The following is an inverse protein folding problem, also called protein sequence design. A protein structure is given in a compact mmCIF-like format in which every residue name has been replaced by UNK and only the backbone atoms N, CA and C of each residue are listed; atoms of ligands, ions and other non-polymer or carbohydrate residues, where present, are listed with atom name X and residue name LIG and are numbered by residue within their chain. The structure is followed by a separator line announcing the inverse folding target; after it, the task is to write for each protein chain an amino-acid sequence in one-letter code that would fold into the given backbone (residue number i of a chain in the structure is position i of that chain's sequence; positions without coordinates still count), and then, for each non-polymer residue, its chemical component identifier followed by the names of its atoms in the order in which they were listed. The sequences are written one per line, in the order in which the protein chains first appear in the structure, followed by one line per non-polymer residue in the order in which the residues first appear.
data_IF_081633002487
#
_entry.id   IF_081633002487
#
_cell.length_a   1.000
_cell.length_b   1.000
_cell.length_c   1.000
_cell.angle_alpha   90.00
_cell.angle_beta   90.00
_cell.angle_gamma   90.00
#
_symmetry.space_group_name_H-M   'P 1'
#
loop_
_entity.id
_entity.type
_entity.pdbx_description
1 polymer ?
#
# COMPACT_ATOMS: atom_id res chain seq x y z
N UNK A 1 53.28 52.56 -44.52
CA UNK A 1 52.20 52.69 -43.95
C UNK A 1 51.48 51.50 -43.37
N UNK A 2 51.52 51.11 -42.42
CA UNK A 2 50.78 50.00 -41.87
C UNK A 2 49.35 50.01 -41.42
N UNK A 3 48.44 50.07 -41.60
CA UNK A 3 47.21 50.28 -40.70
C UNK A 3 46.86 49.24 -39.85
N UNK A 4 46.74 49.63 -38.45
CA UNK A 4 46.04 48.91 -37.60
C UNK A 4 44.74 48.52 -37.55
N UNK A 5 44.65 47.15 -37.16
CA UNK A 5 42.78 47.31 -37.53
C UNK A 5 42.05 47.63 -36.29
N UNK A 6 41.19 48.57 -36.03
CA UNK A 6 40.25 48.81 -34.77
C UNK A 6 39.70 47.93 -34.29
N UNK A 7 40.11 47.28 -32.64
CA UNK A 7 39.22 45.85 -31.94
C UNK A 7 38.23 46.94 -31.49
N UNK A 8 36.52 46.12 -31.86
CA UNK A 8 35.30 47.07 -31.24
C UNK A 8 35.40 46.64 -29.58
N UNK A 9 35.23 47.66 -28.46
CA UNK A 9 35.28 47.45 -26.93
C UNK A 9 33.69 47.28 -26.95
N UNK A 10 33.38 46.21 -26.53
CA UNK A 10 31.95 45.70 -26.08
C UNK A 10 32.17 46.31 -24.44
N UNK A 11 31.32 47.01 -23.98
CA UNK A 11 30.58 47.58 -23.08
C UNK A 11 29.83 46.73 -22.09
N UNK A 12 30.36 46.70 -20.83
CA UNK A 12 29.75 45.81 -19.92
C UNK A 12 28.53 46.27 -19.27
N UNK A 13 27.97 46.79 -20.00
CA UNK A 13 26.26 46.72 -19.93
C UNK A 13 25.36 46.16 -20.26
N UNK A 14 25.30 45.26 -21.10
CA UNK A 14 24.42 44.21 -22.38
C UNK A 14 24.51 42.96 -21.43
N UNK A 15 24.83 42.27 -20.46
CA UNK A 15 25.42 41.33 -19.79
C UNK A 15 24.16 40.84 -18.95
N UNK A 16 23.10 42.12 -18.46
CA UNK A 16 22.05 41.89 -17.28
C UNK A 16 20.74 41.75 -17.84
N UNK A 17 20.21 41.49 -19.01
CA UNK A 17 19.07 41.67 -19.21
C UNK A 17 18.82 39.98 -20.35
N UNK A 18 19.19 38.76 -19.44
CA UNK A 18 19.13 37.45 -20.16
C UNK A 18 18.47 36.13 -19.38
N UNK A 19 18.39 36.51 -17.99
CA UNK A 19 18.62 35.80 -16.63
C UNK A 19 17.28 35.62 -15.98
N UNK A 20 15.83 35.97 -16.56
CA UNK A 20 14.93 35.36 -16.43
C UNK A 20 14.38 33.95 -16.74
N UNK A 21 15.22 33.08 -16.29
CA UNK A 21 14.95 31.57 -17.05
C UNK A 21 13.64 30.94 -15.83
N UNK A 22 12.21 31.62 -15.94
CA UNK A 22 11.26 30.59 -15.77
C UNK A 22 11.61 29.22 -14.88
N UNK A 23 11.84 29.20 -13.37
CA UNK A 23 12.22 27.92 -13.05
C UNK A 23 10.61 27.54 -12.19
N UNK A 24 9.33 27.13 -13.93
CA UNK A 24 8.76 26.34 -13.62
C UNK A 24 9.08 25.50 -12.58
N UNK A 25 9.33 26.00 -10.92
CA UNK A 25 8.54 24.71 -9.87
C UNK A 25 8.05 23.55 -10.59
N UNK A 26 8.39 22.68 -10.86
CA UNK A 26 6.87 21.41 -11.28
C UNK A 26 6.85 21.17 -10.27
N UNK A 27 5.95 21.92 -9.66
CA UNK A 27 5.04 21.30 -8.17
C UNK A 27 4.40 19.68 -8.26
N UNK A 28 5.42 18.79 -7.58
CA UNK A 28 5.38 17.65 -7.26
C UNK A 28 3.44 17.38 -7.15
N UNK A 29 2.92 16.92 -7.81
CA UNK A 29 1.50 17.00 -7.50
C UNK A 29 1.74 15.67 -6.32
N UNK A 30 0.24 16.63 -5.23
CA UNK A 30 0.21 15.92 -3.97
C UNK A 30 0.03 14.17 -4.34
N UNK A 31 0.80 13.52 -3.26
CA UNK A 31 0.25 12.08 -3.09
C UNK A 31 -1.20 12.07 -3.44
N UNK A 32 -1.77 11.18 -4.22
CA UNK A 32 -3.19 10.55 -4.25
C UNK A 32 -3.85 10.32 -2.97
N UNK A 33 -4.60 10.46 -2.64
CA UNK A 33 -5.62 10.24 -1.34
C UNK A 33 -6.86 10.26 -1.30
N UNK A 34 -7.30 9.32 -0.82
CA UNK A 34 -8.83 8.70 -0.82
C UNK A 34 -9.29 9.70 0.53
N UNK A 35 -10.66 10.01 0.68
CA UNK A 35 -11.20 10.95 1.23
C UNK A 35 -11.96 9.90 2.16
N UNK A 36 -12.47 10.30 3.20
CA UNK A 36 -12.93 9.30 4.53
C UNK A 36 -14.14 8.50 3.70
N UNK A 37 -15.23 8.81 3.07
CA UNK A 37 -16.04 8.20 2.30
C UNK A 37 -15.47 6.91 1.85
N UNK A 38 -14.85 7.62 0.53
CA UNK A 38 -13.93 6.96 -0.59
C UNK A 38 -12.86 5.57 0.68
N UNK A 39 -12.53 5.99 1.64
CA UNK A 39 -11.44 4.99 2.13
C UNK A 39 -12.06 4.06 2.80
N UNK A 40 -13.25 4.32 3.49
CA UNK A 40 -14.59 3.47 4.20
C UNK A 40 -14.82 2.60 3.15
N UNK A 41 -15.24 2.79 1.72
CA UNK A 41 -15.60 1.85 0.49
C UNK A 41 -14.20 1.22 -0.06
N UNK A 42 -13.17 1.69 0.02
CA UNK A 42 -11.58 1.04 -0.27
C UNK A 42 -11.50 -0.18 1.18
N UNK A 43 -12.01 0.33 2.25
CA UNK A 43 -11.71 -0.47 3.24
C UNK A 43 -12.48 -1.99 3.45
N UNK A 44 -13.97 -1.71 3.23
CA UNK A 44 -14.58 -2.66 2.64
C UNK A 44 -15.03 -3.85 1.56
N UNK A 45 -14.52 -2.94 0.31
CA UNK A 45 -13.51 -3.55 -0.62
C UNK A 45 -12.95 -5.01 0.11
N UNK A 46 -11.44 -4.41 0.79
CA UNK A 46 -10.02 -4.91 0.93
C UNK A 46 -10.71 -6.12 1.84
N UNK A 47 -11.37 -5.63 2.66
CA UNK A 47 -12.03 -6.94 3.90
C UNK A 47 -12.92 -8.01 3.00
N UNK A 48 -13.66 -7.62 2.07
CA UNK A 48 -14.22 -8.60 1.51
C UNK A 48 -13.37 -9.39 0.59
N UNK A 49 -12.60 -8.58 0.10
CA UNK A 49 -11.53 -9.90 -1.19
C UNK A 49 -10.72 -10.59 -0.36
N UNK A 50 -10.21 -10.04 0.99
CA UNK A 50 -9.43 -11.10 1.73
C UNK A 50 -10.41 -12.29 2.33
N UNK A 51 -11.21 -11.82 3.16
CA UNK A 51 -12.62 -13.19 3.42
C UNK A 51 -12.54 -13.88 2.07
N UNK A 52 -13.10 -13.51 0.75
CA UNK A 52 -12.98 -14.09 -0.07
C UNK A 52 -12.28 -15.50 -0.55
N UNK A 53 -10.83 -14.56 -0.40
CA UNK A 53 -9.37 -15.64 -0.33
C UNK A 53 -9.54 -16.82 0.57
N UNK A 54 -9.94 -16.60 1.79
CA UNK A 54 -9.81 -17.50 3.38
C UNK A 54 -10.73 -18.51 2.83
N UNK A 55 -12.19 -17.99 2.38
CA UNK A 55 -13.17 -18.65 2.04
C UNK A 55 -13.33 -20.04 0.80
N UNK A 56 -12.28 -19.35 -0.44
CA UNK A 56 -12.83 -19.95 -1.69
C UNK A 56 -11.23 -20.54 -1.84
N UNK A 57 -10.05 -20.43 -1.46
CA UNK A 57 -9.08 -20.20 -1.51
C UNK A 57 -8.45 -19.31 -2.63
N UNK A 58 -7.67 -19.23 -2.47
CA UNK A 58 -6.34 -17.85 -3.44
C UNK A 58 -6.89 -18.20 -4.73
N UNK A 59 -7.47 -16.98 -5.25
CA UNK A 59 -7.69 -16.67 -6.70
C UNK A 59 -5.83 -16.80 -7.72
N UNK A 60 -6.09 -17.35 -9.18
CA UNK A 60 -4.99 -17.46 -9.60
C UNK A 60 -4.36 -16.08 -9.75
N UNK A 61 -5.12 -14.85 -10.03
CA UNK A 61 -4.63 -13.51 -9.85
C UNK A 61 -3.63 -12.83 -8.56
N UNK A 62 -3.76 -13.64 -7.69
CA UNK A 62 -3.15 -13.38 -6.72
C UNK A 62 -1.78 -14.45 -6.63
N UNK A 63 -0.25 -13.38 -7.57
CA UNK A 63 0.44 -14.39 -8.10
C UNK A 63 1.97 -14.51 -6.98
N UNK A 64 1.92 -13.40 -6.01
CA UNK A 64 2.82 -13.56 -5.02
C UNK A 64 2.33 -13.78 -3.73
N UNK A 65 2.02 -15.32 -3.45
CA UNK A 65 1.39 -15.68 -2.16
C UNK A 65 2.33 -15.26 -1.05
N UNK A 66 2.35 -14.82 -0.42
CA UNK A 66 3.11 -14.03 0.63
C UNK A 66 2.34 -12.88 1.91
N UNK A 67 2.85 -13.24 2.88
CA UNK A 67 2.13 -12.05 3.17
C UNK A 67 2.15 -10.39 3.37
N UNK A 68 3.09 -9.83 2.22
CA UNK A 68 2.97 -8.26 1.57
C UNK A 68 2.39 -9.16 -0.02
N UNK A 69 2.53 -10.24 -0.25
CA UNK A 69 1.32 -9.99 -1.28
C UNK A 69 -0.01 -10.24 -0.78
N UNK A 70 -0.37 -10.74 -0.10
CA UNK A 70 -2.06 -10.80 0.36
C UNK A 70 -2.38 -8.76 0.37
N UNK A 71 -1.29 -8.45 0.50
CA UNK A 71 -2.05 -6.76 1.20
C UNK A 71 -1.78 -6.26 -0.60
N UNK A 72 -1.06 -6.68 -1.01
CA UNK A 72 -0.58 -5.99 -2.60
C UNK A 72 -1.86 -6.48 -3.64
N UNK A 73 -1.84 -7.44 -3.79
CA UNK A 73 -3.00 -7.97 -4.10
C UNK A 73 -4.54 -7.51 -3.79
N UNK A 74 -4.79 -7.48 -2.84
CA UNK A 74 -6.65 -6.71 -1.91
C UNK A 74 -6.20 -5.15 -2.13
N UNK A 75 -5.42 -4.89 -2.27
CA UNK A 75 -5.30 -3.49 -2.90
C UNK A 75 -5.57 -3.34 -4.04
N UNK A 76 -4.83 -4.06 -4.88
CA UNK A 76 -4.81 -3.56 -6.19
C UNK A 76 -6.70 -3.84 -6.62
N UNK A 77 -7.26 -5.33 -6.09
CA UNK A 77 -8.25 -5.44 -6.52
C UNK A 77 -9.17 -4.49 -5.93
N UNK A 78 -8.64 -4.25 -4.55
CA UNK A 78 -10.07 -2.64 -4.18
C UNK A 78 -9.95 -1.47 -5.01
N UNK A 79 -8.67 -1.57 -5.71
CA UNK A 79 -8.66 0.03 -6.24
C UNK A 79 -8.94 -0.19 -7.22
N UNK A 80 -9.72 -1.15 -8.33
CA UNK A 80 -10.52 -1.92 -9.68
C UNK A 80 -11.68 -1.45 -9.39
N UNK A 81 -12.47 -0.76 -10.97
CA UNK A 81 -13.52 -1.88 -11.21
C UNK A 81 -14.40 -2.84 -11.21
N UNK A 82 -15.70 -3.29 -10.68
CA UNK A 82 -16.41 -4.48 -10.27
C UNK A 82 -17.11 -4.76 -11.24
N UNK A 83 -16.79 -4.83 -12.30
CA UNK A 83 -17.97 -5.32 -13.71
C UNK A 83 -18.51 -6.80 -13.60
N UNK A 84 -19.67 -6.92 -14.20
CA UNK A 84 -20.31 -7.80 -14.15
C UNK A 84 -19.16 -9.26 -14.69
N UNK A 85 -18.56 -9.10 -15.56
CA UNK A 85 -17.51 -10.06 -15.92
C UNK A 85 -16.30 -10.21 -14.18
N UNK A 86 -16.22 -9.46 -14.37
CA UNK A 86 -15.56 -9.32 -12.62
C UNK A 86 -15.87 -10.20 -11.53
N UNK A 87 -17.63 -9.51 -11.16
CA UNK A 87 -18.38 -10.17 -10.30
C UNK A 87 -18.51 -11.63 -10.31
N UNK A 88 -18.90 -12.36 -11.79
CA UNK A 88 -19.19 -13.88 -12.15
C UNK A 88 -17.67 -14.70 -11.93
N UNK A 89 -16.60 -13.75 -12.16
CA UNK A 89 -15.30 -14.43 -12.19
C UNK A 89 -14.97 -14.57 -10.59
N UNK A 90 -15.52 -13.70 -10.24
CA UNK A 90 -15.10 -14.05 -8.65
C UNK A 90 -16.48 -14.69 -7.31
N UNK A 91 -17.01 -14.96 -8.29
CA UNK A 91 -18.64 -16.00 -7.57
C UNK A 91 -19.19 -14.28 -7.00
N UNK A 92 -19.18 -13.61 -7.11
CA UNK A 92 -19.76 -12.23 -6.30
C UNK A 92 -21.22 -12.03 -6.88
N UNK A 93 -21.72 -12.61 -7.75
CA UNK A 93 -22.81 -12.26 -8.42
C UNK A 93 -23.88 -12.70 -7.34
N UNK A 94 -25.02 -11.60 -7.43
CA UNK A 94 -26.27 -11.73 -6.71
C UNK A 94 -25.79 -11.26 -5.34
N UNK A 95 -24.29 -10.86 -4.47
CA UNK A 95 -24.15 -10.45 -3.59
C UNK A 95 -24.41 -8.85 -3.83
N UNK A 96 -24.82 -8.31 -2.25
CA UNK A 96 -24.28 -7.14 -2.08
C UNK A 96 -23.26 -6.46 -1.67
N UNK A 97 -22.98 -5.99 -2.71
CA UNK A 97 -21.42 -5.40 -2.56
C UNK A 97 -21.42 -4.09 -2.41
N UNK A 98 -19.83 -3.56 -1.93
CA UNK A 98 -19.53 -2.43 -1.65
C UNK A 98 -19.61 -1.24 -2.74
N UNK A 99 -20.01 -0.40 -2.81
CA UNK A 99 -20.15 0.54 -4.04
C UNK A 99 -18.27 0.85 -4.43
N UNK A 100 -18.56 1.19 -5.61
CA UNK A 100 -16.98 1.47 -6.49
C UNK A 100 -16.29 2.79 -6.08
N UNK A 101 -14.60 2.70 -6.04
CA UNK A 101 -14.58 3.90 -6.31
C UNK A 101 -14.20 4.41 -7.58
N UNK A 102 -14.06 5.92 -7.06
CA UNK A 102 -14.03 6.37 -8.96
C UNK A 102 -12.89 5.93 -9.42
N UNK A 103 -12.60 5.36 -10.70
CA UNK A 103 -11.33 5.10 -11.41
C UNK A 103 -10.34 6.04 -11.44
N UNK A 104 -10.42 7.79 -11.77
CA UNK A 104 -9.90 8.41 -11.89
C UNK A 104 -9.07 8.46 -10.44
N UNK A 105 -9.68 8.80 -9.43
CA UNK A 105 -8.96 8.64 -7.69
C UNK A 105 -8.15 7.49 -7.66
N UNK A 106 -8.40 6.17 -8.18
CA UNK A 106 -7.81 4.77 -7.95
C UNK A 106 -6.57 4.45 -8.60
N UNK A 107 -6.54 5.34 -10.12
CA UNK A 107 -5.85 4.46 -10.97
C UNK A 107 -4.20 4.93 -10.50
N UNK A 108 -3.74 6.19 -9.81
CA UNK A 108 -2.50 6.42 -9.74
C UNK A 108 -2.35 5.79 -8.33
N UNK A 109 -3.36 4.77 -7.45
CA UNK A 109 -2.19 3.78 -6.49
C UNK A 109 -2.32 2.55 -6.58
N UNK A 110 -3.44 2.31 -7.92
CA UNK A 110 -3.17 1.07 -8.37
C UNK A 110 -1.84 0.50 -8.88
N UNK A 111 -1.28 -0.48 -8.34
CA UNK A 111 -0.01 -0.95 -8.64
C UNK A 111 1.14 0.14 -8.55
N UNK A 112 1.45 1.14 -7.72
CA UNK A 112 2.34 2.31 -7.61
C UNK A 112 2.49 2.81 -6.45
N UNK A 113 3.31 0.89 -5.63
CA UNK A 113 3.82 1.01 -4.19
C UNK A 113 5.02 2.17 -4.72
N UNK A 114 5.40 3.26 -3.55
CA UNK A 114 6.72 3.77 -3.31
C UNK A 114 7.08 2.93 -2.81
N UNK A 115 8.62 2.70 -3.39
CA UNK A 115 10.22 2.21 -3.17
C UNK A 115 11.38 3.40 -1.94
N UNK A 116 12.09 2.67 -1.60
CA UNK A 116 13.04 3.17 -0.84
C UNK A 116 13.84 4.19 -1.62
N UNK A 117 14.04 4.17 -2.82
CA UNK A 117 15.07 5.08 -4.04
C UNK A 117 13.96 6.24 -4.64
N UNK A 118 12.32 6.12 -3.66
CA UNK A 118 11.36 7.30 -4.04
C UNK A 118 10.97 7.03 -5.97
N UNK A 119 11.00 5.85 -6.24
CA UNK A 119 10.71 5.37 -7.50
C UNK A 119 9.21 5.00 -7.08
N UNK A 120 8.37 4.22 -8.71
CA UNK A 120 6.62 3.85 -7.98
C UNK A 120 6.94 2.49 -8.67
N UNK A 121 6.43 0.55 -8.17
CA UNK A 121 6.70 -0.57 -8.64
C UNK A 121 5.12 -1.21 -8.40
N UNK A 122 4.85 -1.84 -8.88
CA UNK A 122 3.69 -3.01 -8.83
C UNK A 122 4.36 -3.78 -7.64
N UNK A 123 5.38 -4.16 -7.52
CA UNK A 123 5.66 -4.92 -6.02
C UNK A 123 6.94 -4.45 -5.44
N UNK A 124 6.52 -4.25 -4.05
CA UNK A 124 7.24 -4.19 -3.06
C UNK A 124 7.42 -5.06 -1.71
N UNK A 125 8.67 -5.45 -0.73
CA UNK A 125 8.82 -6.25 0.35
C UNK A 125 7.69 -5.84 1.61
N UNK A 126 7.42 -6.52 2.35
CA UNK A 126 6.93 -6.00 3.75
C UNK A 126 7.52 -4.76 4.29
N UNK A 127 8.75 -4.77 4.36
CA UNK A 127 9.01 -3.42 5.09
C UNK A 127 9.34 -2.32 4.64
N UNK A 128 9.49 -2.43 3.07
CA UNK A 128 9.28 -1.24 2.09
C UNK A 128 7.39 -0.98 1.67
N UNK A 129 6.97 -1.83 2.11
CA UNK A 129 5.64 -1.87 2.03
C UNK A 129 5.18 -0.64 3.23
N UNK A 130 5.54 -1.03 4.41
CA UNK A 130 5.20 -0.20 5.75
C UNK A 130 5.84 0.87 5.48
N UNK A 131 7.27 1.19 5.33
CA UNK A 131 8.00 2.09 5.64
C UNK A 131 7.64 3.35 4.77
N UNK A 132 7.40 2.93 3.43
CA UNK A 132 7.17 4.21 2.53
C UNK A 132 5.88 4.25 1.90
N UNK A 133 4.93 3.44 2.49
CA UNK A 133 3.78 3.16 1.95
C UNK A 133 2.36 3.15 3.20
N UNK A 134 2.74 3.21 4.30
CA UNK A 134 2.00 3.12 5.76
C UNK A 134 2.45 4.48 6.25
N UNK A 135 1.45 4.81 7.41
CA UNK A 135 1.98 5.36 8.57
C UNK A 135 1.15 4.27 9.77
N UNK A 136 2.52 4.85 11.00
CA UNK A 136 1.83 4.30 12.07
C UNK A 136 0.54 4.80 12.32
N UNK A 137 -0.41 4.35 13.41
CA UNK A 137 -1.97 3.76 14.17
C UNK A 137 -1.22 4.07 15.21
N UNK A 138 -1.18 3.19 15.99
CA UNK A 138 -0.61 2.35 17.40
C UNK A 138 -0.45 1.67 17.52
N UNK A 139 0.45 1.06 19.06
CA UNK A 139 0.76 -0.33 19.04
C UNK A 139 -0.16 -0.91 19.49
N UNK A 140 -1.39 -0.45 20.13
CA UNK A 140 -2.93 -1.20 20.40
C UNK A 140 -3.85 -1.88 19.34
N UNK A 141 -3.98 -3.06 19.41
CA UNK A 141 -5.68 -3.48 18.60
C UNK A 141 -6.64 -2.12 18.47
N UNK A 142 -7.11 -1.91 20.01
CA UNK A 142 -8.15 -0.93 20.28
C UNK A 142 -8.21 0.34 19.44
N UNK A 143 -7.14 0.75 19.26
CA UNK A 143 -7.36 1.78 18.13
C UNK A 143 -6.98 1.13 16.46
N UNK A 144 -6.73 -0.16 16.00
CA UNK A 144 -7.03 -0.75 14.73
C UNK A 144 -8.61 -0.37 14.33
N UNK A 145 -8.73 -0.13 12.65
CA UNK A 145 -10.12 -0.30 11.99
C UNK A 145 -9.86 -1.55 10.92
N UNK A 146 -10.76 -1.83 10.68
CA UNK A 146 -11.17 -3.10 9.42
C UNK A 146 -9.92 -2.60 8.43
N UNK A 147 -8.92 -3.71 7.97
CA UNK A 147 -8.21 -3.05 6.54
C UNK A 147 -6.64 -1.99 6.99
N UNK A 148 -6.82 -2.42 8.50
CA UNK A 148 -5.19 -1.92 9.17
C UNK A 148 -4.66 -2.97 9.07
N UNK A 149 -3.33 -2.48 9.21
CA UNK A 149 -1.73 -3.66 8.79
C UNK A 149 -1.42 -3.87 10.32
N UNK A 150 -1.08 -5.04 10.50
CA UNK A 150 -0.19 -5.65 11.89
C UNK A 150 0.88 -6.17 11.68
N UNK A 151 2.20 -4.80 11.47
CA UNK A 151 3.62 -5.07 11.12
C UNK A 151 4.43 -5.96 12.01
N UNK A 152 5.10 -6.72 11.64
CA UNK A 152 6.13 -7.63 12.73
C UNK A 152 7.33 -7.38 11.93
N UNK A 153 8.13 -7.21 13.05
CA UNK A 153 9.61 -7.17 12.38
C UNK A 153 10.71 -7.74 13.61
N UNK A 154 11.34 -8.75 12.94
CA UNK A 154 12.20 -10.03 13.38
C UNK A 154 13.77 -9.56 13.41
N UNK A 155 13.98 -8.52 12.80
CA UNK A 155 15.24 -8.06 11.92
C UNK A 155 14.80 -8.83 10.80
N UNK A 156 15.92 -10.37 10.46
CA UNK A 156 15.94 -10.47 9.17
C UNK A 156 14.80 -10.30 8.55
N UNK A 157 13.57 -11.43 9.03
CA UNK A 157 12.26 -11.32 8.27
C UNK A 157 11.31 -10.40 8.64
N UNK A 158 10.42 -10.18 8.33
CA UNK A 158 9.28 -9.21 8.57
C UNK A 158 8.02 -9.78 7.98
N UNK A 159 6.93 -9.52 8.73
CA UNK A 159 5.56 -9.92 8.71
C UNK A 159 4.23 -9.13 8.75
N UNK A 160 3.93 -9.37 7.57
CA UNK A 160 2.25 -8.74 7.92
C UNK A 160 0.81 -9.22 8.17
N UNK A 161 0.02 -9.12 8.41
CA UNK A 161 -0.77 -9.43 9.04
C UNK A 161 -2.47 -8.06 8.77
N UNK A 162 -3.32 -8.57 8.30
CA UNK A 162 -4.49 -7.70 8.13
C UNK A 162 -5.54 -7.57 9.37
N UNK A 163 -5.47 -6.57 9.77
CA UNK A 163 -7.09 -6.54 10.66
C UNK A 163 -8.25 -6.63 10.03
N UNK A 164 -9.09 -7.38 10.38
CA UNK A 164 -10.76 -6.98 10.07
C UNK A 164 -11.68 -7.18 10.49
N UNK A 165 -11.41 -6.46 11.62
CA UNK A 165 -12.62 -5.74 12.74
C UNK A 165 -12.81 -6.82 13.53
N UNK A 166 -12.80 -7.97 13.18
CA UNK A 166 -13.07 -9.16 14.33
C UNK A 166 -11.80 -10.40 14.64
N UNK A 167 -11.27 -10.60 13.41
CA UNK A 167 -10.25 -11.53 13.55
C UNK A 167 -8.94 -11.06 12.59
N UNK A 168 -8.05 -11.30 12.42
CA UNK A 168 -6.60 -11.50 11.88
C UNK A 168 -6.27 -12.13 10.66
N UNK A 169 -6.18 -11.39 9.35
CA UNK A 169 -5.83 -12.40 8.07
C UNK A 169 -4.72 -12.20 8.06
N UNK A 170 -4.05 -13.44 7.38
CA UNK A 170 -2.39 -13.76 7.08
C UNK A 170 -1.78 -14.45 6.58
N UNK A 171 -0.83 -14.36 5.59
CA UNK A 171 -0.35 -15.72 4.86
C UNK A 171 1.26 -16.08 5.59
N UNK A 172 0.96 -17.24 5.91
CA UNK A 172 2.23 -18.04 6.34
C UNK A 172 3.66 -17.45 5.61
N UNK A 173 3.87 -17.48 4.35
CA UNK A 173 4.72 -17.31 3.57
C UNK A 173 5.32 -18.75 3.19
N UNK A 174 4.40 -19.70 3.61
CA UNK A 174 4.60 -20.98 3.41
C UNK A 174 3.33 -21.76 2.44
N UNK A 175 3.50 -22.26 1.43
CA UNK A 175 2.46 -23.00 0.26
C UNK A 175 2.96 -24.47 0.28
N UNK A 176 2.31 -25.28 0.43
CA UNK A 176 2.37 -26.68 0.06
C UNK A 176 1.55 -27.51 -0.42
N UNK A 177 1.28 -29.01 -0.86
CA UNK A 177 0.67 -29.70 -1.29
C UNK A 177 -1.07 -29.46 -1.10
N UNK A 178 -1.24 -29.16 0.12
CA UNK A 178 -2.73 -29.21 0.45
C UNK A 178 -2.87 -27.77 1.51
N UNK A 179 -1.82 -27.19 1.80
CA UNK A 179 -1.70 -25.89 2.20
C UNK A 179 -1.46 -24.53 1.54
N UNK A 180 -2.39 -23.63 1.09
CA UNK A 180 -2.46 -22.72 0.62
C UNK A 180 -1.63 -21.23 1.33
N UNK A 181 -0.94 -21.71 2.65
CA UNK A 181 -0.43 -20.72 3.16
C UNK A 181 -1.52 -19.60 3.78
N UNK A 182 -2.79 -19.47 3.47
CA UNK A 182 -3.68 -18.66 4.00
C UNK A 182 -4.79 -18.79 5.50
N UNK A 183 -4.48 -17.56 6.10
CA UNK A 183 -4.87 -18.32 7.81
C UNK A 183 -5.76 -16.95 7.71
N UNK A 184 -6.93 -17.44 9.16
CA UNK A 184 -7.34 -16.19 9.89
C UNK A 184 -7.23 -17.01 11.05
N UNK A 185 -7.01 -16.15 12.39
CA UNK A 185 -6.75 -15.99 13.76
C UNK A 185 -7.93 -14.94 14.35
N UNK A 186 -8.80 -15.50 15.32
CA UNK A 186 -9.31 -14.20 16.03
C UNK A 186 -7.98 -13.40 16.88
N UNK A 187 -8.42 -12.25 17.27
CA UNK A 187 -7.28 -11.50 18.84
C UNK A 187 -7.27 -12.04 19.51
N UNK A 188 -7.98 -12.55 20.17
CA UNK A 188 -8.29 -13.09 21.65
C UNK A 188 -6.98 -14.71 21.67
N UNK A 189 -7.35 -15.28 20.51
CA UNK A 189 -6.96 -16.93 20.06
C UNK A 189 -5.10 -15.93 19.55
N UNK A 190 -4.80 -15.15 19.20
CA UNK A 190 -3.32 -15.19 18.74
C UNK A 190 -2.66 -14.29 20.15
N UNK A 191 -3.32 -13.50 20.70
CA UNK A 191 -2.45 -12.76 22.51
C UNK A 191 -2.75 -14.27 23.44
N UNK A 192 -3.63 -15.24 23.35
CA UNK A 192 -3.39 -16.39 23.29
C UNK A 192 -2.17 -18.02 23.24
N UNK A 193 -1.36 -17.29 22.27
CA UNK A 193 -0.68 -17.91 21.33
C UNK A 193 0.81 -18.27 22.33
N UNK A 194 1.34 -19.74 22.48
CA UNK A 194 2.61 -20.29 23.13
C UNK A 194 3.52 -19.02 22.97
N UNK A 195 3.72 -18.69 21.56
CA UNK A 195 4.75 -18.01 20.46
C UNK A 195 4.00 -16.58 20.94
N UNK A 196 4.73 -16.13 21.79
CA UNK A 196 4.57 -14.76 22.17
C UNK A 196 5.09 -13.96 21.65
N UNK A 197 6.00 -13.77 20.37
CA UNK A 197 6.78 -13.19 19.34
C UNK A 197 5.54 -12.94 18.66
N UNK A 198 4.25 -13.29 17.88
CA UNK A 198 3.02 -12.61 17.20
C UNK A 198 1.62 -12.05 18.13
N UNK A 199 2.22 -12.10 19.31
CA UNK A 199 1.30 -11.03 20.47
C UNK A 199 0.97 -10.14 19.59
N UNK A 200 0.11 -9.17 19.19
CA UNK A 200 0.09 -8.08 18.68
C UNK A 200 -0.17 -6.99 20.03
N UNK A 201 0.84 -7.00 20.69
CA UNK A 201 0.85 -6.23 22.10
C UNK A 201 1.78 -5.14 22.20
N UNK A 202 1.72 -4.52 23.40
CA UNK A 202 3.32 -3.56 23.22
C UNK A 202 4.36 -3.89 24.23
N UNK A 203 4.16 -4.93 25.06
CA UNK A 203 5.40 -6.29 25.73
C UNK A 203 5.80 -6.48 24.18
N UNK A 204 5.58 -6.83 23.05
CA UNK A 204 6.07 -7.62 22.57
C UNK A 204 7.15 -6.90 21.55
N UNK A 205 8.25 -7.13 21.65
CA UNK A 205 9.33 -6.26 21.18
C UNK A 205 9.31 -5.84 18.95
N UNK A 206 8.92 -7.36 18.91
CA UNK A 206 8.99 -8.00 17.41
C UNK A 206 7.32 -6.93 16.63
N UNK A 207 6.47 -6.83 17.84
CA UNK A 207 5.13 -6.20 17.11
C UNK A 207 5.95 -4.46 17.50
N UNK A 208 5.98 -3.98 15.90
CA UNK A 208 6.46 -2.64 15.23
C UNK A 208 4.63 -1.76 15.94
N UNK A 209 3.59 -2.39 15.52
CA UNK A 209 2.37 -1.46 15.69
C UNK A 209 1.44 -2.01 14.92
N UNK A 210 0.83 -1.38 14.79
CA UNK A 210 -0.81 -1.40 13.63
C UNK A 210 -0.26 0.14 12.95
N UNK A 211 -0.60 -0.26 10.84
CA UNK A 211 -0.41 0.46 10.23
C UNK A 211 -1.48 0.66 9.53
N UNK A 212 -1.33 1.80 9.03
CA UNK A 212 -2.46 1.94 7.85
C UNK A 212 -1.71 2.79 6.57
N UNK A 213 -2.43 2.27 5.41
CA UNK A 213 -1.68 2.52 4.47
C UNK A 213 -2.03 4.20 4.05
N UNK A 214 -1.02 4.75 3.77
CA UNK A 214 -0.94 6.11 3.55
C UNK A 214 -1.89 7.02 2.86
N UNK A 215 -2.51 6.45 1.63
CA UNK A 215 -3.68 6.98 0.71
C UNK A 215 -4.82 7.01 1.73
N UNK A 216 -4.86 6.68 2.70
CA UNK A 216 -6.42 6.19 3.42
C UNK A 216 -6.41 7.93 4.48
N UNK A 217 -7.43 8.71 4.45
CA UNK A 217 -7.85 9.13 5.37
C UNK A 217 -7.92 8.43 6.79
#
# INVERSE_FOLDING_TARGET
MNAVPLVPRFTRRALLLAGALLATGSRAAAPARLDRAQSQRFRDWMTLLIHAQIERGPTPRWTHRDCAGLVRFAVAESLREHDLAWRRANGLLGMRLPPDLDAGDTQPLRHAWRRVDGTRDAFVGALELVQENTRPVARQLTQAVAGDLLFYDFGDEQHLMVWMGRYIAYHTGRIEANDNGLRAVRADQLLGWKDTRWRPSDDNPNFSGVHRLAFLA
#
